data_IF_276968414130
#
_entry.id   IF_276968414130
#
_cell.length_a   1.000
_cell.length_b   1.000
_cell.length_c   1.000
_cell.angle_alpha   90.00
_cell.angle_beta   90.00
_cell.angle_gamma   90.00
#
_symmetry.space_group_name_H-M   'P 1'
#
loop_
_entity.id
_entity.type
_entity.pdbx_description
1 polymer ?
#
# COMPACT_ATOMS: atom_id res chain seq x y z
N UNK A 1 24.75 7.25 -27.20
CA UNK A 1 24.23 7.90 -25.96
C UNK A 1 22.89 7.52 -25.55
N UNK A 2 21.87 7.46 -26.58
CA UNK A 2 20.70 6.92 -26.11
C UNK A 2 20.46 5.52 -25.69
N UNK A 3 21.45 4.45 -26.47
CA UNK A 3 21.55 3.37 -25.82
C UNK A 3 21.76 3.04 -24.16
N UNK A 4 22.62 3.87 -23.86
CA UNK A 4 22.92 4.32 -22.46
C UNK A 4 21.58 4.53 -21.40
N UNK A 5 21.24 5.58 -22.04
CA UNK A 5 19.65 6.34 -21.61
C UNK A 5 18.27 4.74 -21.46
N UNK A 6 18.37 4.32 -22.36
CA UNK A 6 17.16 2.74 -22.75
C UNK A 6 17.74 2.07 -21.72
N UNK A 7 19.08 1.56 -21.91
CA UNK A 7 19.49 0.81 -20.83
C UNK A 7 19.04 1.48 -19.26
N UNK A 8 19.53 2.02 -19.05
CA UNK A 8 19.17 2.70 -17.47
C UNK A 8 17.52 2.65 -17.39
N UNK A 9 16.61 3.10 -18.21
CA UNK A 9 15.29 3.11 -18.63
C UNK A 9 14.57 1.44 -18.12
N UNK A 10 15.38 0.48 -18.68
CA UNK A 10 15.14 -0.45 -18.52
C UNK A 10 15.78 -1.28 -17.44
N UNK A 11 16.47 -0.66 -16.61
CA UNK A 11 17.26 -1.46 -15.36
C UNK A 11 16.24 -1.08 -14.17
N UNK A 12 15.01 -0.96 -14.27
CA UNK A 12 14.14 -0.81 -13.20
C UNK A 12 13.34 -2.09 -12.98
N UNK A 13 13.80 -3.04 -12.06
CA UNK A 13 13.46 -3.86 -12.38
C UNK A 13 11.87 -3.90 -11.36
N UNK A 14 10.87 -4.86 -12.25
CA UNK A 14 9.69 -5.00 -11.58
C UNK A 14 9.89 -6.15 -10.51
N UNK A 15 9.11 -5.72 -9.19
CA UNK A 15 8.67 -6.48 -7.82
C UNK A 15 7.68 -7.53 -8.25
N UNK A 16 7.58 -8.29 -7.35
CA UNK A 16 6.93 -9.58 -7.33
C UNK A 16 5.49 -9.16 -7.44
N UNK A 17 5.05 -7.64 -6.89
CA UNK A 17 3.50 -7.20 -6.87
C UNK A 17 3.24 -7.02 -8.44
N UNK A 18 4.33 -6.20 -9.61
CA UNK A 18 4.37 -5.75 -10.63
C UNK A 18 3.79 -6.90 -11.62
N UNK A 19 4.72 -7.91 -11.25
CA UNK A 19 4.70 -9.46 -11.79
C UNK A 19 3.30 -9.69 -11.77
N UNK A 20 3.06 -9.59 -10.47
CA UNK A 20 0.98 -10.19 -10.02
C UNK A 20 0.38 -9.30 -10.86
N UNK A 21 0.22 -8.30 -11.24
CA UNK A 21 -0.80 -7.00 -11.69
C UNK A 21 -0.16 -7.61 -13.27
N UNK A 22 0.67 -7.38 -14.05
CA UNK A 22 1.35 -7.97 -15.20
C UNK A 22 0.20 -9.34 -15.69
N UNK A 23 0.34 -10.38 -14.30
CA UNK A 23 -0.41 -11.19 -15.04
C UNK A 23 -1.88 -11.19 -14.94
N UNK A 24 -2.45 -10.34 -14.19
CA UNK A 24 -3.77 -10.03 -14.16
C UNK A 24 -4.19 -9.26 -14.94
N UNK A 25 -3.78 -8.49 -16.11
CA UNK A 25 -3.91 -7.39 -16.85
C UNK A 25 -4.17 -6.58 -16.45
N UNK A 26 -3.73 -6.08 -14.98
CA UNK A 26 -3.96 -4.64 -14.70
C UNK A 26 -2.69 -3.58 -15.08
N UNK A 27 -3.54 -2.29 -15.50
CA UNK A 27 -2.71 -1.05 -15.77
C UNK A 27 -2.13 -0.34 -14.53
N UNK A 28 -0.79 -0.45 -14.61
CA UNK A 28 0.34 0.53 -13.79
C UNK A 28 1.12 1.41 -13.77
N UNK A 29 1.39 2.22 -13.09
CA UNK A 29 2.67 3.17 -13.39
C UNK A 29 3.74 2.40 -12.00
N UNK A 30 5.19 2.31 -12.28
CA UNK A 30 6.12 2.25 -11.49
C UNK A 30 7.05 3.26 -11.31
N UNK A 31 7.11 3.75 -10.18
CA UNK A 31 7.55 4.71 -9.95
C UNK A 31 8.78 4.90 -9.12
N UNK A 32 9.80 5.25 -9.24
CA UNK A 32 10.87 4.84 -8.41
C UNK A 32 11.42 6.52 -7.53
N UNK A 33 11.67 6.38 -5.96
CA UNK A 33 11.87 7.64 -5.52
C UNK A 33 12.90 7.52 -4.45
N UNK A 34 13.87 8.42 -4.28
CA UNK A 34 15.09 8.17 -2.82
C UNK A 34 14.59 7.64 -1.38
N UNK A 35 14.75 6.63 -1.05
CA UNK A 35 15.01 6.36 0.49
C UNK A 35 15.75 7.60 0.96
N UNK A 36 14.66 7.86 2.26
CA UNK A 36 15.23 8.43 3.49
C UNK A 36 14.70 7.16 4.40
N UNK A 37 15.62 6.50 5.05
CA UNK A 37 15.20 5.51 6.59
C UNK A 37 15.31 6.24 7.31
N UNK A 38 15.23 7.86 7.27
CA UNK A 38 15.36 8.20 8.73
C UNK A 38 13.52 8.94 8.60
N UNK A 39 13.38 9.03 7.33
CA UNK A 39 11.87 9.73 7.25
C UNK A 39 11.32 8.48 6.48
N UNK A 40 10.46 7.48 6.68
CA UNK A 40 9.52 6.38 5.88
C UNK A 40 8.20 6.91 5.69
N UNK A 41 7.65 8.06 6.12
CA UNK A 41 6.95 8.81 6.27
C UNK A 41 5.94 8.82 4.58
N UNK A 42 4.37 8.75 4.44
CA UNK A 42 4.09 9.12 3.27
C UNK A 42 3.87 9.92 3.05
N UNK A 43 3.87 11.38 3.67
CA UNK A 43 4.24 12.54 3.26
C UNK A 43 5.68 12.79 2.63
N UNK A 44 6.79 12.42 3.34
CA UNK A 44 8.17 12.54 2.41
C UNK A 44 7.87 11.71 1.37
N UNK A 45 7.10 10.67 0.90
CA UNK A 45 7.01 9.83 -0.25
C UNK A 45 6.33 10.60 -1.13
N UNK A 46 5.50 11.68 -0.83
CA UNK A 46 4.41 12.17 -1.45
C UNK A 46 5.16 13.28 -2.28
N UNK A 47 5.83 13.58 -1.08
CA UNK A 47 7.50 14.87 -1.64
C UNK A 47 8.35 14.46 -2.65
N UNK A 48 8.69 13.37 -2.26
CA UNK A 48 10.02 12.85 -3.72
C UNK A 48 9.14 12.37 -4.85
N UNK A 49 7.86 12.27 -4.99
CA UNK A 49 7.15 12.03 -6.24
C UNK A 49 6.60 12.84 -6.82
N UNK A 50 6.57 14.35 -5.91
CA UNK A 50 5.89 15.71 -6.06
C UNK A 50 4.37 15.61 -6.88
N UNK A 51 3.99 14.86 -5.84
CA UNK A 51 2.54 14.41 -5.56
C UNK A 51 1.60 14.74 -4.31
N UNK A 52 0.64 14.80 -4.81
CA UNK A 52 -0.49 15.01 -3.68
C UNK A 52 -0.56 13.92 -2.20
N UNK A 53 -0.27 14.50 -1.25
CA UNK A 53 0.28 13.50 -0.36
C UNK A 53 -1.26 12.58 0.04
N UNK A 54 -2.49 13.41 -0.27
CA UNK A 54 -3.70 12.45 -0.37
C UNK A 54 -4.12 11.79 -1.02
N UNK A 55 -3.31 11.21 -2.54
CA UNK A 55 -3.19 10.39 -3.04
C UNK A 55 -2.62 8.90 -2.66
N UNK A 56 -1.21 9.28 -1.96
CA UNK A 56 -0.29 8.20 -1.51
C UNK A 56 -1.12 7.62 -0.23
N UNK A 57 -1.07 6.06 -0.53
CA UNK A 57 -1.88 5.68 0.43
C UNK A 57 -0.65 4.95 1.12
N UNK A 58 -1.22 4.34 2.18
CA UNK A 58 -0.19 3.34 3.06
C UNK A 58 -1.11 2.33 3.64
N UNK A 59 -0.43 1.15 3.88
CA UNK A 59 -0.93 -0.05 4.49
C UNK A 59 -0.72 -0.43 5.98
N UNK A 60 -1.53 -0.60 6.96
CA UNK A 60 -1.04 -0.94 7.97
C UNK A 60 -1.57 -2.21 8.25
N UNK A 61 -0.92 -2.72 9.18
CA UNK A 61 -1.91 -4.52 9.28
C UNK A 61 -2.19 -4.26 10.84
N UNK A 62 -3.34 -4.70 11.36
CA UNK A 62 -3.86 -4.43 12.63
C UNK A 62 -4.09 -6.03 13.30
N UNK A 63 -4.39 -6.25 14.26
CA UNK A 63 -5.22 -7.25 14.97
C UNK A 63 -6.17 -6.81 15.77
N UNK A 64 -7.47 -7.92 16.13
CA UNK A 64 -8.01 -7.46 16.30
C UNK A 64 -8.52 -8.89 17.35
N UNK A 65 -9.39 -8.19 18.69
CA UNK A 65 -9.83 -9.35 19.60
C UNK A 65 -10.91 -10.81 18.84
N UNK A 66 -11.34 -10.80 17.67
CA UNK A 66 -12.12 -11.40 16.62
C UNK A 66 -11.56 -12.10 15.85
N UNK A 67 -11.50 -10.87 14.57
CA UNK A 67 -10.29 -11.32 13.67
C UNK A 67 -9.26 -10.72 14.31
N UNK A 68 -8.13 -11.59 14.30
CA UNK A 68 -6.90 -11.66 14.79
C UNK A 68 -6.31 -10.29 13.95
N UNK A 69 -6.05 -10.97 12.18
CA UNK A 69 -5.24 -9.68 11.63
C UNK A 69 -6.14 -9.60 10.38
N UNK A 70 -6.09 -8.24 10.46
CA UNK A 70 -6.76 -7.64 9.13
C UNK A 70 -5.76 -6.30 8.41
N UNK A 71 -6.18 -6.23 7.14
CA UNK A 71 -5.64 -4.62 7.04
C UNK A 71 -6.27 -3.56 6.27
N UNK A 72 -5.34 -2.24 6.52
CA UNK A 72 -6.10 -0.94 6.15
C UNK A 72 -5.33 -0.51 5.44
N UNK A 73 -5.59 -0.06 4.66
CA UNK A 73 -4.92 0.83 3.62
C UNK A 73 -5.70 2.17 3.51
N UNK A 74 -5.09 2.96 3.88
CA UNK A 74 -5.52 4.95 4.41
C UNK A 74 -4.80 5.84 3.55
N UNK A 75 -4.94 6.67 3.63
CA UNK A 75 -4.44 8.20 3.12
C UNK A 75 -3.01 8.14 3.86
N UNK A 76 -1.61 8.25 3.77
CA UNK A 76 -0.64 8.26 4.20
C UNK A 76 -0.11 9.71 5.05
N UNK A 77 -1.15 10.37 5.05
CA UNK A 77 -1.12 11.77 5.99
C UNK A 77 -1.92 11.06 6.98
N UNK A 78 -2.71 10.70 7.22
CA UNK A 78 -4.08 10.34 8.11
C UNK A 78 -3.61 8.99 8.98
N UNK A 79 -4.24 8.87 10.41
CA UNK A 79 -3.95 7.78 10.66
C UNK A 79 -5.07 6.99 10.86
N UNK A 80 -5.43 5.53 11.26
CA UNK A 80 -6.29 4.51 11.06
C UNK A 80 -7.14 5.25 12.35
N UNK A 81 -8.54 5.25 12.29
CA UNK A 81 -9.20 5.35 13.31
C UNK A 81 -9.69 3.81 13.89
N UNK A 82 -9.05 3.72 15.11
CA UNK A 82 -9.41 2.54 15.29
C UNK A 82 -11.12 1.84 16.13
N UNK A 83 -11.47 2.30 16.21
CA UNK A 83 -12.74 2.16 16.34
C UNK A 83 -13.27 1.50 14.71
N UNK A 84 -13.48 2.61 13.86
CA UNK A 84 -14.14 2.35 13.21
C UNK A 84 -13.37 1.16 11.87
N UNK A 85 -12.22 1.41 12.47
CA UNK A 85 -11.57 -0.22 11.89
C UNK A 85 -12.15 -1.47 12.36
N UNK A 86 -12.11 -1.63 14.02
CA UNK A 86 -12.74 -2.38 14.61
C UNK A 86 -13.74 -2.65 13.97
N UNK A 87 -14.84 -1.78 13.88
CA UNK A 87 -16.25 -2.11 13.54
C UNK A 87 -16.47 -2.66 12.06
N UNK A 88 -15.16 -1.58 11.00
CA UNK A 88 -15.66 -2.65 9.79
C UNK A 88 -14.57 -4.09 9.55
N UNK A 89 -14.26 -4.52 10.67
CA UNK A 89 -13.60 -6.15 10.56
C UNK A 89 -14.13 -6.68 11.27
N UNK A 90 -15.17 -6.52 12.27
CA UNK A 90 -16.04 -7.12 12.82
C UNK A 90 -15.46 -7.28 14.22
N UNK A 91 -14.54 -6.33 14.67
CA UNK A 91 -13.81 -6.75 16.11
C UNK A 91 -15.16 -5.41 17.06
N UNK A 92 -14.47 -5.56 18.40
CA UNK A 92 -15.11 -4.73 19.58
C UNK A 92 -13.68 -3.86 19.43
N UNK A 93 -12.22 -3.90 19.19
CA UNK A 93 -11.36 -3.33 19.40
C UNK A 93 -10.30 -4.47 18.67
N UNK A 94 -9.34 -3.00 18.34
CA UNK A 94 -8.23 -3.73 17.37
C UNK A 94 -7.07 -2.47 17.82
N UNK A 95 -5.82 -2.75 17.47
CA UNK A 95 -4.67 -1.95 17.68
C UNK A 95 -3.76 -2.35 16.51
N UNK A 96 -2.97 -1.70 15.96
CA UNK A 96 -1.56 -2.07 14.88
C UNK A 96 -0.56 -2.89 15.91
N UNK A 97 -0.29 -3.84 14.60
CA UNK A 97 0.40 -4.93 15.27
C UNK A 97 1.91 -4.29 15.82
N UNK A 98 2.92 -5.33 16.60
CA UNK A 98 3.80 -4.62 16.49
C UNK A 98 5.07 -4.81 15.23
N UNK A 99 5.89 -3.89 15.35
CA UNK A 99 6.58 -3.75 14.03
C UNK A 99 7.36 -5.00 13.84
N UNK A 100 7.79 -6.01 14.59
CA UNK A 100 8.60 -7.19 13.96
C UNK A 100 8.09 -8.03 13.91
N UNK A 101 6.45 -7.88 13.98
CA UNK A 101 5.68 -8.97 13.50
C UNK A 101 5.33 -9.00 11.86
N UNK A 102 5.74 -7.85 11.59
CA UNK A 102 5.04 -7.32 9.85
C UNK A 102 5.63 -8.42 8.70
N UNK A 103 7.19 -8.27 8.69
CA UNK A 103 7.73 -9.66 8.26
C UNK A 103 7.24 -10.77 7.94
N UNK A 104 7.04 -11.66 9.34
CA UNK A 104 6.59 -12.87 9.32
C UNK A 104 5.47 -12.92 8.51
N UNK A 105 4.58 -12.13 9.29
CA UNK A 105 2.85 -12.17 8.61
C UNK A 105 2.70 -11.70 7.14
N UNK A 106 3.40 -10.79 6.48
CA UNK A 106 3.00 -10.38 5.40
C UNK A 106 4.35 -10.37 4.55
N UNK A 107 5.21 -10.56 4.44
CA UNK A 107 6.51 -11.06 3.95
C UNK A 107 7.06 -9.17 3.29
N UNK A 108 6.73 -8.10 3.85
CA UNK A 108 6.70 -7.29 3.59
C UNK A 108 7.36 -6.38 5.03
N UNK A 109 8.26 -5.01 4.42
CA UNK A 109 8.96 -4.51 6.08
C UNK A 109 8.31 -3.05 5.96
N UNK A 110 8.37 -2.39 6.88
CA UNK A 110 7.97 -1.05 7.08
C UNK A 110 8.58 -0.06 6.22
N UNK A 111 7.71 0.79 5.48
CA UNK A 111 7.83 1.28 3.89
C UNK A 111 7.57 0.85 2.83
N UNK A 112 7.95 -0.36 2.76
CA UNK A 112 7.43 -1.25 1.67
C UNK A 112 6.02 -1.98 1.87
N UNK A 113 5.32 -1.91 2.55
CA UNK A 113 4.30 -2.90 2.86
C UNK A 113 3.12 -2.84 1.99
N UNK A 114 2.75 -3.40 1.54
CA UNK A 114 1.60 -3.40 -0.09
C UNK A 114 0.59 -4.21 0.15
N UNK A 115 -0.79 -3.96 -0.31
CA UNK A 115 -1.60 -4.74 0.30
C UNK A 115 -2.04 -5.94 -0.71
N UNK A 116 -1.27 -6.07 -2.25
CA UNK A 116 -1.16 -7.14 -3.11
C UNK A 116 0.03 -8.11 -2.44
N UNK A 117 -0.11 -9.59 -3.03
CA UNK A 117 0.95 -9.94 -3.16
C UNK A 117 1.32 -10.40 -1.47
N UNK A 118 0.60 -10.53 -0.73
CA UNK A 118 1.08 -10.56 1.02
C UNK A 118 0.92 -12.77 1.57
N UNK A 119 2.09 -12.82 2.30
CA UNK A 119 2.20 -14.34 2.62
C UNK A 119 0.76 -15.54 2.96
N UNK A 120 -0.24 -13.91 3.36
CA UNK A 120 -1.86 -14.69 3.42
C UNK A 120 -2.55 -13.89 3.28
N UNK A 121 -4.22 -14.12 2.20
CA UNK A 121 -5.05 -13.66 2.29
C UNK A 121 -5.29 -12.87 3.48
N UNK A 122 -5.18 -11.74 4.52
CA UNK A 122 -6.20 -11.41 5.41
C UNK A 122 -7.28 -10.73 4.56
N UNK A 123 -8.28 -10.30 5.44
CA UNK A 123 -9.37 -9.37 5.34
C UNK A 123 -8.40 -8.00 5.11
N UNK A 124 -9.19 -7.46 3.72
CA UNK A 124 -8.35 -6.51 3.92
C UNK A 124 -9.71 -5.27 3.27
N UNK A 125 -9.36 -3.67 4.07
CA UNK A 125 -10.18 -2.58 3.84
C UNK A 125 -9.15 -1.49 3.11
N UNK A 126 -10.42 -0.64 2.38
CA UNK A 126 -9.72 0.28 1.88
C UNK A 126 -10.16 1.62 2.64
N UNK A 127 -9.94 2.70 3.22
CA UNK A 127 -10.64 4.24 3.07
C UNK A 127 -11.77 4.47 2.02
N UNK A 128 -12.88 5.11 1.79
CA UNK A 128 -13.35 5.49 0.96
C UNK A 128 -12.88 6.42 0.05
N UNK A 129 -11.81 7.41 1.00
CA UNK A 129 -11.49 8.73 0.28
C UNK A 129 -10.60 8.34 -0.80
N UNK A 130 -10.32 7.15 -1.17
CA UNK A 130 -9.38 6.48 -2.34
C UNK A 130 -10.50 6.79 -4.01
N UNK A 131 -11.88 7.13 -3.83
CA UNK A 131 -12.72 6.78 -4.90
C UNK A 131 -12.91 8.32 -5.35
N UNK A 132 -12.33 9.27 -4.41
CA UNK A 132 -12.05 10.85 -4.77
C UNK A 132 -10.84 11.39 -6.03
N UNK A 133 -10.21 10.04 -6.01
CA UNK A 133 -8.69 9.82 -6.89
C UNK A 133 -9.07 9.45 -7.98
N UNK A 134 -8.90 9.45 -9.13
CA UNK A 134 -8.78 8.48 -10.34
C UNK A 134 -7.24 7.69 -10.71
N UNK A 135 -6.48 7.76 -9.94
CA UNK A 135 -5.08 7.61 -9.66
C UNK A 135 -4.85 7.57 -8.42
N UNK A 136 -4.31 6.44 -7.62
CA UNK A 136 -3.74 6.11 -6.20
C UNK A 136 -2.71 5.79 -6.35
N UNK A 137 -1.70 6.13 -4.65
CA UNK A 137 -0.13 5.48 -4.77
C UNK A 137 -0.42 4.24 -3.77
N UNK A 138 0.69 3.49 -4.06
CA UNK A 138 0.98 2.35 -2.80
C UNK A 138 2.19 2.07 -3.18
N UNK A 139 2.75 1.21 -1.73
CA UNK A 139 4.03 0.88 -2.29
C UNK A 139 3.78 -0.35 -3.48
N UNK A 140 4.80 -0.19 -3.55
CA UNK A 140 5.20 -1.49 -5.18
C UNK A 140 5.76 -2.99 -4.16
N UNK A 141 5.81 -3.05 -3.25
CA UNK A 141 6.23 -4.52 -1.95
C UNK A 141 7.57 -3.82 -1.42
N UNK A 142 8.47 -3.05 -1.75
CA UNK A 142 9.86 -2.71 -1.51
C UNK A 142 9.89 -1.06 -1.35
N UNK A 143 10.97 -0.82 -0.48
CA UNK A 143 11.24 0.94 -0.27
C UNK A 143 11.57 1.35 -1.39
N UNK A 144 11.22 2.51 -1.53
CA UNK A 144 11.64 3.39 -3.02
C UNK A 144 10.81 2.79 -4.30
N UNK A 145 9.91 1.96 -4.34
CA UNK A 145 8.83 2.01 -5.43
C UNK A 145 7.27 2.29 -4.91
N UNK A 146 7.02 2.80 -5.90
CA UNK A 146 5.66 3.12 -5.59
C UNK A 146 4.81 2.44 -6.98
N UNK A 147 3.99 2.16 -6.73
CA UNK A 147 2.83 1.51 -7.83
C UNK A 147 1.93 2.80 -7.94
N UNK A 148 1.56 3.23 -8.87
CA UNK A 148 0.18 4.30 -9.13
C UNK A 148 -0.38 3.53 -9.93
N UNK A 149 -1.77 3.49 -9.70
CA UNK A 149 -3.05 2.53 -10.51
C UNK A 149 -4.56 3.43 -10.09
N UNK A 150 -5.29 2.61 -10.75
CA UNK A 150 -6.73 3.11 -10.53
C UNK A 150 -7.19 1.80 -9.49
N UNK A 151 -7.88 2.79 -8.31
CA UNK A 151 -8.32 2.62 -6.90
C UNK A 151 -9.03 1.35 -7.11
N UNK A 152 -10.07 1.23 -8.25
CA UNK A 152 -11.20 0.50 -8.77
C UNK A 152 -10.57 -0.80 -8.84
N UNK A 153 -9.33 -1.11 -9.77
CA UNK A 153 -8.64 -2.09 -10.31
C UNK A 153 -8.15 -2.46 -8.53
N UNK A 154 -7.39 -2.25 -8.17
CA UNK A 154 -7.24 -2.21 -6.89
C UNK A 154 -8.11 -2.81 -5.76
N UNK A 155 -9.01 -2.41 -5.62
CA UNK A 155 -10.40 -2.93 -4.85
C UNK A 155 -10.70 -4.24 -5.69
N UNK A 156 -10.71 -4.18 -6.84
CA UNK A 156 -11.31 -5.69 -7.01
C UNK A 156 -10.70 -7.07 -7.41
N UNK A 157 -8.66 -6.46 -7.21
CA UNK A 157 -8.04 -7.69 -7.43
C UNK A 157 -7.43 -7.85 -6.25
N UNK A 158 -7.59 -7.20 -5.31
CA UNK A 158 -7.07 -7.91 -3.67
C UNK A 158 -7.69 -9.09 -3.18
N UNK A 159 -9.18 -8.89 -3.03
CA UNK A 159 -9.80 -7.93 -2.81
C UNK A 159 -10.58 -7.00 -1.55
N UNK A 160 -10.62 -5.53 -1.66
CA UNK A 160 -10.25 -4.64 -0.86
C UNK A 160 -12.00 -4.17 -0.60
N UNK A 161 -12.63 -4.18 0.74
CA UNK A 161 -13.53 -3.68 1.27
C UNK A 161 -13.63 -2.49 1.38
N UNK A 162 -14.24 -1.22 1.25
CA UNK A 162 -14.35 -0.18 1.40
C UNK A 162 -15.05 0.45 2.44
N UNK A 163 -14.71 1.13 3.04
CA UNK A 163 -15.02 1.49 4.57
C UNK A 163 -14.18 2.77 4.57
N UNK A 164 -15.10 3.59 5.77
CA UNK A 164 -14.59 4.88 6.21
C UNK A 164 -13.62 4.44 7.81
N UNK A 165 -12.23 4.84 7.60
CA UNK A 165 -11.40 4.30 8.26
C UNK A 165 -10.71 5.26 9.19
N UNK A 166 -10.88 6.63 8.83
CA UNK A 166 -10.26 7.94 9.06
C UNK A 166 -11.05 8.33 10.07
#
# INVERSE_FOLDING_TARGET
MDVNLAAMAQKIQKTNVCRLLDAAGIAYELIEYVVDESDLSATHVAEQLGEDVDTVFKTIVLEGDKVKHFVCVVPGACEVDLKKAARASGNKSCKPIAQKELLPLTGYIRGGCCPIGMKKPFPSYIDETCLLHEKIFVSAGQRGMQLRLSPQDLINYVPLTVSDLI
#
